data_IF_839632731608
#
_entry.id   IF_839632731608
#
_cell.length_a   1.000
_cell.length_b   1.000
_cell.length_c   1.000
_cell.angle_alpha   90.00
_cell.angle_beta   90.00
_cell.angle_gamma   90.00
#
_symmetry.space_group_name_H-M   'P 1'
#
loop_
_entity.id
_entity.type
_entity.pdbx_description
1 polymer ?
#
# COMPACT_ATOMS: atom_id res chain seq x y z
N UNK A 1 -19.47 6.18 19.03
CA UNK A 1 -17.74 7.01 19.23
C UNK A 1 -16.76 6.08 18.11
N UNK A 2 -16.31 7.33 18.10
CA UNK A 2 -14.99 6.94 16.73
C UNK A 2 -14.26 6.42 17.28
N UNK A 3 -13.35 5.07 16.75
CA UNK A 3 -12.91 4.50 17.43
C UNK A 3 -11.32 4.67 16.02
N UNK A 4 -10.57 5.39 17.62
CA UNK A 4 -9.21 6.32 17.17
C UNK A 4 -8.12 4.81 17.46
N UNK A 5 -7.54 5.17 16.51
CA UNK A 5 -5.94 4.27 16.87
C UNK A 5 -4.99 5.75 17.32
N UNK A 6 -3.97 5.18 18.57
CA UNK A 6 -3.03 5.78 18.52
C UNK A 6 -1.44 4.89 18.71
N UNK A 7 -0.99 5.76 17.85
CA UNK A 7 0.71 4.63 18.47
C UNK A 7 1.64 4.90 19.98
N UNK A 8 1.24 5.86 20.55
CA UNK A 8 1.44 6.36 21.77
C UNK A 8 0.39 6.88 22.65
N UNK A 9 0.58 6.56 23.63
CA UNK A 9 -0.42 6.68 24.72
C UNK A 9 -0.67 8.64 24.60
N UNK A 10 -1.76 8.92 25.05
CA UNK A 10 -2.20 10.27 24.36
C UNK A 10 -2.35 11.11 25.89
N UNK A 11 -1.62 12.02 26.29
CA UNK A 11 -2.52 12.63 27.67
C UNK A 11 -4.18 13.33 26.98
N UNK A 12 -4.73 13.67 28.23
CA UNK A 12 -5.93 14.12 28.01
C UNK A 12 -6.28 15.23 26.75
N UNK A 13 -6.57 14.49 25.25
CA UNK A 13 -7.05 14.86 24.56
C UNK A 13 -8.15 14.93 23.39
N UNK A 14 -8.75 13.65 24.36
CA UNK A 14 -9.77 13.06 23.11
C UNK A 14 -11.03 12.55 24.44
N UNK A 15 -12.05 13.32 25.43
CA UNK A 15 -12.99 12.93 25.76
C UNK A 15 -14.27 12.36 25.24
N UNK A 16 -14.25 12.66 23.77
CA UNK A 16 -15.36 11.83 22.65
C UNK A 16 -14.77 10.55 22.29
N UNK A 17 -13.69 10.24 22.23
CA UNK A 17 -13.14 9.25 21.06
C UNK A 17 -12.64 7.89 22.19
N UNK A 18 -12.94 6.64 21.46
CA UNK A 18 -11.99 5.72 21.75
C UNK A 18 -11.07 5.26 21.18
N UNK A 19 -9.92 5.85 21.90
CA UNK A 19 -8.36 5.39 22.33
C UNK A 19 -8.10 4.19 22.30
N UNK A 20 -7.20 3.66 21.23
CA UNK A 20 -7.04 2.24 21.16
C UNK A 20 -5.34 2.37 20.50
N UNK A 21 -4.46 1.73 21.92
CA UNK A 21 -2.90 1.85 21.57
C UNK A 21 -2.89 0.38 20.16
N UNK A 22 -2.59 0.68 19.13
CA UNK A 22 -2.58 -0.47 17.89
C UNK A 22 -1.25 -0.90 18.81
N UNK A 23 -0.74 -2.82 18.83
CA UNK A 23 0.10 -3.39 19.12
C UNK A 23 0.53 -3.01 17.43
N UNK A 24 1.53 -2.37 17.34
CA UNK A 24 2.56 -1.83 16.15
C UNK A 24 2.97 -3.10 15.19
N UNK A 25 2.51 -4.04 16.01
CA UNK A 25 2.77 -5.37 14.95
C UNK A 25 1.11 -5.82 14.52
N UNK A 26 0.19 -5.66 14.48
CA UNK A 26 -0.70 -5.97 13.83
C UNK A 26 -1.44 -4.97 12.45
N UNK A 27 -1.22 -4.92 11.53
CA UNK A 27 -1.44 -4.31 10.43
C UNK A 27 -3.43 -4.52 10.64
N UNK A 28 -3.89 -5.55 11.09
CA UNK A 28 -5.00 -5.85 10.84
C UNK A 28 -5.83 -4.63 11.64
N UNK A 29 -5.28 -4.53 12.76
CA UNK A 29 -6.29 -3.51 13.69
C UNK A 29 -6.74 -2.03 13.24
N UNK A 30 -6.24 -1.46 11.92
CA UNK A 30 -6.42 -0.73 11.40
C UNK A 30 -8.39 -0.82 10.63
N UNK A 31 -8.63 -2.32 10.56
CA UNK A 31 -10.06 -2.68 10.05
C UNK A 31 -11.05 -1.84 11.04
N UNK A 32 -11.83 -1.01 10.61
CA UNK A 32 -12.80 -0.17 11.46
C UNK A 32 -12.33 0.80 12.03
N UNK A 33 -10.95 1.14 12.05
CA UNK A 33 -11.18 2.37 12.92
C UNK A 33 -11.19 3.99 11.65
N UNK A 34 -11.73 4.83 12.67
CA UNK A 34 -12.06 5.83 12.05
C UNK A 34 -10.49 6.80 11.46
N UNK A 35 -9.79 6.90 12.03
CA UNK A 35 -8.17 7.46 12.03
C UNK A 35 -7.54 6.73 12.75
N UNK A 36 -5.70 7.33 12.70
CA UNK A 36 -5.05 6.91 13.21
C UNK A 36 -3.95 8.16 13.65
N UNK A 37 -3.97 7.91 14.80
CA UNK A 37 -2.63 9.53 15.63
C UNK A 37 -1.30 8.64 15.31
N UNK A 38 -0.39 9.52 15.26
CA UNK A 38 1.09 9.39 15.15
C UNK A 38 1.69 10.22 15.77
N UNK A 39 1.86 10.07 17.37
CA UNK A 39 2.23 10.99 18.09
C UNK A 39 3.95 11.22 17.81
N UNK A 40 4.29 12.26 18.67
CA UNK A 40 5.87 12.86 18.85
C UNK A 40 5.73 11.56 20.10
N UNK A 41 7.11 10.82 20.02
CA UNK A 41 7.79 10.26 21.19
C UNK A 41 9.20 10.23 21.32
N UNK A 42 9.82 11.44 20.96
CA UNK A 42 11.30 12.42 21.42
C UNK A 42 12.07 10.98 20.31
N UNK A 43 11.87 10.53 19.86
CA UNK A 43 12.97 9.65 18.70
C UNK A 43 13.64 10.54 17.87
N UNK A 44 14.36 10.22 16.77
CA UNK A 44 14.95 10.57 15.98
C UNK A 44 14.40 10.05 14.60
N UNK A 45 13.90 10.39 13.72
CA UNK A 45 13.21 9.82 12.30
C UNK A 45 13.76 9.65 11.43
N UNK A 46 15.04 10.17 11.40
CA UNK A 46 16.43 10.15 10.44
C UNK A 46 17.49 8.08 11.12
N UNK A 47 17.20 7.73 10.02
CA UNK A 47 17.15 6.11 9.91
C UNK A 47 16.20 5.24 10.98
N UNK A 48 15.38 4.41 10.12
CA UNK A 48 14.52 3.52 10.05
C UNK A 48 14.99 2.50 9.94
N UNK A 49 15.91 2.15 9.53
CA UNK A 49 16.60 0.87 9.23
C UNK A 49 17.07 -0.06 9.84
N UNK A 50 17.73 0.54 11.24
CA UNK A 50 18.46 -0.26 12.26
C UNK A 50 17.15 -0.33 13.33
N UNK A 51 16.05 0.53 13.24
CA UNK A 51 14.86 0.85 14.33
C UNK A 51 13.75 0.05 13.70
N UNK A 52 13.26 -1.43 14.60
CA UNK A 52 12.45 -2.39 14.08
C UNK A 52 10.56 -2.05 14.58
N UNK A 53 10.97 -0.91 16.18
CA UNK A 53 9.82 -0.11 16.15
C UNK A 53 9.43 0.83 15.13
N UNK A 54 10.19 1.62 14.61
CA UNK A 54 10.05 2.15 13.42
C UNK A 54 9.76 1.76 12.28
N UNK A 55 10.61 1.09 11.97
CA UNK A 55 9.68 0.30 10.39
C UNK A 55 8.47 -0.65 10.84
N UNK A 56 7.78 -1.37 11.91
CA UNK A 56 6.62 -1.23 12.05
C UNK A 56 5.64 -0.61 12.23
N UNK A 57 5.97 1.02 13.03
CA UNK A 57 5.22 1.94 12.58
C UNK A 57 5.18 2.60 10.99
N UNK A 58 6.25 2.44 10.36
CA UNK A 58 6.20 3.12 8.75
C UNK A 58 5.70 1.60 7.96
N UNK A 59 5.03 0.83 8.21
CA UNK A 59 4.45 -0.27 7.91
C UNK A 59 2.83 -0.44 7.93
N UNK A 60 2.52 0.36 9.26
CA UNK A 60 1.25 0.68 9.70
C UNK A 60 0.66 1.94 9.07
N UNK A 61 1.90 3.53 8.99
CA UNK A 61 1.50 4.41 8.69
C UNK A 61 1.20 4.23 6.77
N UNK A 62 1.95 3.38 6.17
CA UNK A 62 1.96 3.20 4.80
C UNK A 62 0.71 2.43 4.57
N UNK A 63 0.17 1.22 5.50
CA UNK A 63 -0.64 0.88 5.22
C UNK A 63 -2.00 1.78 5.61
N UNK A 64 -2.19 2.51 6.34
CA UNK A 64 -3.36 3.43 7.02
C UNK A 64 -3.31 4.36 5.23
N UNK A 65 -2.21 5.42 4.72
CA UNK A 65 -2.25 5.57 3.84
C UNK A 65 -3.10 4.70 2.27
N UNK A 66 -2.75 3.84 2.55
CA UNK A 66 -3.23 2.59 1.22
C UNK A 66 -4.63 3.06 1.21
N UNK A 67 -5.06 2.79 2.48
CA UNK A 67 -6.49 2.63 2.91
C UNK A 67 -7.63 4.11 2.79
N UNK A 68 -6.62 5.43 2.28
CA UNK A 68 -6.86 6.23 2.68
C UNK A 68 -7.56 6.56 4.23
N UNK A 69 -7.35 5.79 4.82
CA UNK A 69 -7.57 6.05 6.23
C UNK A 69 -6.77 7.48 6.87
N UNK A 70 -7.58 8.20 7.54
CA UNK A 70 -7.10 9.38 8.09
C UNK A 70 -6.25 9.57 8.83
N UNK A 71 -4.79 9.89 8.38
CA UNK A 71 -3.96 9.70 9.20
C UNK A 71 -3.34 11.48 10.20
N UNK A 72 -3.33 11.43 11.70
CA UNK A 72 -2.52 12.93 11.98
C UNK A 72 -1.16 12.62 13.05
N UNK A 73 -0.35 12.99 12.29
CA UNK A 73 0.84 12.42 12.65
C UNK A 73 1.59 14.26 13.50
N UNK A 74 2.42 14.37 13.85
CA UNK A 74 3.08 15.53 15.11
C UNK A 74 4.65 15.00 15.54
N UNK A 75 5.44 15.85 15.11
CA UNK A 75 6.86 15.63 15.36
C UNK A 75 7.60 14.60 14.59
N UNK A 76 8.15 13.40 15.51
CA UNK A 76 8.68 12.49 14.82
C UNK A 76 7.55 11.84 13.95
N UNK A 77 6.35 12.06 14.78
CA UNK A 77 5.53 10.60 13.81
C UNK A 77 4.79 12.04 12.49
N UNK A 78 4.86 12.68 12.21
CA UNK A 78 4.62 13.18 10.82
C UNK A 78 6.00 13.18 10.36
N UNK A 79 6.86 12.95 10.46
CA UNK A 79 7.88 12.68 9.41
C UNK A 79 7.95 11.20 8.93
N UNK A 80 7.65 10.31 10.40
CA UNK A 80 6.91 9.06 9.62
C UNK A 80 6.29 8.68 8.63
N UNK A 81 4.77 9.41 8.77
CA UNK A 81 3.75 9.46 8.11
C UNK A 81 4.84 9.99 6.38
N UNK A 82 4.79 11.32 6.56
CA UNK A 82 5.94 11.78 5.30
C UNK A 82 6.98 10.93 4.89
N UNK A 83 7.12 9.99 5.08
CA UNK A 83 8.45 8.91 4.72
C UNK A 83 7.52 7.91 4.04
N UNK A 84 6.38 7.43 4.42
CA UNK A 84 5.32 6.42 4.41
C UNK A 84 4.89 7.15 2.92
N UNK A 85 4.63 8.02 3.03
CA UNK A 85 4.21 8.78 1.27
C UNK A 85 5.04 9.01 0.58
N UNK A 86 6.80 8.60 0.79
CA UNK A 86 7.38 8.21 -0.44
C UNK A 86 8.51 9.58 0.12
N UNK A 87 8.07 10.19 0.88
CA UNK A 87 8.72 11.84 0.56
C UNK A 87 10.43 11.35 1.50
N UNK A 88 11.00 12.53 1.14
CA UNK A 88 12.33 12.46 1.95
C UNK A 88 12.46 13.17 3.04
N UNK A 89 12.56 12.61 4.52
CA UNK A 89 12.42 13.59 5.44
C UNK A 89 13.86 13.76 6.14
N UNK A 90 14.50 14.62 6.75
CA UNK A 90 15.79 14.81 7.03
C UNK A 90 15.40 16.03 8.38
N UNK A 91 16.34 16.73 9.46
CA UNK A 91 16.54 16.90 10.32
C UNK A 91 16.58 19.12 9.95
N UNK A 92 15.99 19.53 10.44
CA UNK A 92 16.06 20.88 10.27
C UNK A 92 16.09 21.49 11.77
N UNK A 93 16.45 22.67 12.32
CA UNK A 93 16.12 23.44 13.28
C UNK A 93 15.54 24.54 13.42
N UNK A 94 14.69 24.66 14.39
CA UNK A 94 14.28 26.10 15.10
C UNK A 94 14.23 26.09 16.39
N UNK A 95 14.39 27.19 16.79
CA UNK A 95 14.49 27.95 17.81
C UNK A 95 15.78 27.04 19.13
N UNK A 96 16.62 26.23 18.39
CA UNK A 96 17.37 25.02 18.87
C UNK A 96 16.92 23.75 19.03
N UNK A 97 15.53 23.68 18.48
CA UNK A 97 14.78 22.38 18.81
C UNK A 97 14.43 21.46 16.93
N UNK A 98 15.27 20.15 17.32
CA UNK A 98 15.46 19.49 15.61
C UNK A 98 13.58 19.31 15.80
N UNK A 99 13.30 19.64 14.38
CA UNK A 99 12.32 19.61 13.68
C UNK A 99 12.50 18.75 12.12
N UNK A 100 11.63 17.33 11.64
CA UNK A 100 12.04 17.28 10.60
C UNK A 100 10.93 17.05 9.41
N UNK A 101 11.71 18.21 8.59
CA UNK A 101 10.46 18.73 8.03
C UNK A 101 11.17 18.94 6.85
N UNK A 102 12.25 18.04 5.54
CA UNK A 102 12.34 17.92 4.12
C UNK A 102 11.07 17.14 3.42
N UNK A 103 10.12 17.01 3.74
CA UNK A 103 8.99 16.73 3.08
C UNK A 103 8.78 17.86 2.01
N UNK A 104 9.21 19.20 2.14
CA UNK A 104 9.06 20.37 0.88
C UNK A 104 8.85 20.21 -0.75
N UNK A 105 9.97 19.00 -0.77
CA UNK A 105 9.43 19.16 -2.27
C UNK A 105 9.70 17.57 -2.10
N UNK A 106 8.98 16.21 -2.68
CA UNK A 106 8.83 15.02 -3.43
C UNK A 106 7.52 14.81 -3.76
N UNK A 107 5.85 15.26 -3.42
CA UNK A 107 4.83 14.70 -3.89
C UNK A 107 4.65 15.85 -5.45
N UNK A 108 5.30 15.35 -6.41
CA UNK A 108 4.71 15.79 -7.31
C UNK A 108 3.92 14.62 -8.42
N UNK A 109 2.68 14.23 -7.70
CA UNK A 109 1.47 12.89 -7.79
C UNK A 109 0.42 13.55 -8.33
N UNK A 110 0.22 14.04 -9.70
CA UNK A 110 -1.00 13.90 -9.75
C UNK A 110 -2.83 14.24 -8.83
N UNK A 111 -2.37 15.45 -8.24
CA UNK A 111 -2.98 16.15 -7.50
C UNK A 111 -3.07 17.65 -6.97
N UNK A 112 -3.31 18.69 -6.98
CA UNK A 112 -3.62 19.77 -6.62
C UNK A 112 -3.11 19.72 -5.18
N UNK A 113 -1.29 20.59 -4.93
CA UNK A 113 -1.16 20.29 -3.39
C UNK A 113 -1.79 21.70 -2.82
N UNK A 114 -2.75 21.35 -2.59
CA UNK A 114 -3.69 22.68 -1.60
C UNK A 114 -2.81 22.31 -0.01
N UNK A 115 -1.76 23.73 -0.61
CA UNK A 115 -0.93 24.48 0.74
C UNK A 115 -2.21 25.86 0.58
N UNK A 116 -3.48 24.50 1.42
CA UNK A 116 -4.25 25.51 2.65
C UNK A 116 -3.62 26.06 3.51
N UNK A 117 -2.60 26.78 3.43
CA UNK A 117 -2.50 27.94 4.42
C UNK A 117 -3.75 27.96 4.97
N UNK A 118 -3.85 27.31 6.08
CA UNK A 118 -4.97 27.85 6.82
C UNK A 118 -5.60 29.40 6.90
N UNK A 119 -6.32 29.74 7.14
CA UNK A 119 -6.31 31.07 7.67
C UNK A 119 -5.98 31.22 8.81
N UNK A 120 -4.79 31.03 9.20
CA UNK A 120 -4.03 31.02 10.28
C UNK A 120 -3.22 32.19 10.17
N UNK A 121 -2.66 32.94 10.95
CA UNK A 121 -2.08 34.33 10.67
C UNK A 121 -0.88 33.97 10.21
N UNK A 122 0.18 35.00 9.39
CA UNK A 122 1.43 34.99 8.94
C UNK A 122 2.20 34.55 10.22
N UNK A 123 1.98 34.36 11.49
CA UNK A 123 2.47 33.98 13.01
C UNK A 123 2.77 32.25 12.64
N UNK A 124 1.91 31.57 11.91
CA UNK A 124 2.46 29.64 11.60
C UNK A 124 3.43 29.76 11.05
N UNK A 125 3.89 30.32 10.29
CA UNK A 125 5.07 30.31 9.38
C UNK A 125 6.30 30.27 10.44
N UNK A 126 7.47 29.21 10.61
CA UNK A 126 8.59 29.02 11.80
C UNK A 126 9.35 29.26 10.03
N UNK A 127 9.62 30.44 10.44
CA UNK A 127 11.04 30.85 9.53
C UNK A 127 10.50 30.71 8.00
N UNK A 128 9.20 30.81 7.58
CA UNK A 128 8.53 30.51 5.99
C UNK A 128 8.27 29.03 5.94
N UNK A 129 8.72 28.26 6.48
CA UNK A 129 8.62 26.81 6.41
C UNK A 129 6.78 26.56 6.92
N UNK A 130 6.45 25.04 6.08
CA UNK A 130 4.91 25.25 6.67
C UNK A 130 5.00 24.37 7.85
N UNK A 131 4.40 24.85 8.89
CA UNK A 131 4.43 23.74 10.13
C UNK A 131 3.21 22.40 10.05
N UNK A 132 2.40 22.87 8.95
CA UNK A 132 0.86 21.61 8.89
C UNK A 132 0.95 21.55 7.62
N UNK A 133 0.75 20.24 7.13
CA UNK A 133 0.66 19.87 5.85
C UNK A 133 -0.47 19.03 5.54
N UNK A 134 -0.96 18.43 4.61
CA UNK A 134 -1.67 17.57 4.06
C UNK A 134 -1.70 16.52 2.62
N UNK A 135 -1.80 15.55 2.59
CA UNK A 135 -2.00 14.56 1.96
C UNK A 135 -2.96 13.73 1.61
N UNK A 136 -4.05 13.96 0.82
CA UNK A 136 -5.69 13.64 1.13
C UNK A 136 -6.39 13.68 2.42
N UNK A 137 -6.97 12.68 3.24
CA UNK A 137 -7.53 12.72 4.30
C UNK A 137 -6.47 12.90 5.52
N UNK A 138 -5.01 12.43 5.29
CA UNK A 138 -4.11 12.93 6.04
C UNK A 138 -2.99 14.16 6.51
N UNK A 139 -3.17 14.13 7.95
CA UNK A 139 -2.58 15.59 7.98
C UNK A 139 -1.04 15.19 8.78
N UNK A 140 0.04 15.97 8.57
CA UNK A 140 1.08 16.11 9.46
C UNK A 140 1.44 17.29 9.50
N UNK A 141 2.18 17.50 11.19
CA UNK A 141 2.22 18.96 11.82
C UNK A 141 3.99 18.88 12.65
N UNK A 142 4.91 19.79 11.71
CA UNK A 142 6.04 19.30 12.28
C UNK A 142 6.51 19.73 13.74
N UNK A 143 6.16 20.20 14.61
CA UNK A 143 6.45 20.92 15.68
C UNK A 143 6.14 19.02 17.07
N UNK A 144 6.32 19.56 18.41
CA UNK A 144 6.43 18.34 19.41
C UNK A 144 5.48 17.98 19.68
N UNK A 145 4.56 19.51 19.94
CA UNK A 145 3.40 19.39 20.99
C UNK A 145 2.08 19.61 19.70
N UNK A 146 1.49 18.92 19.74
CA UNK A 146 0.14 18.95 18.34
C UNK A 146 -0.77 19.91 19.07
N UNK A 147 -0.90 21.54 18.65
CA UNK A 147 -2.03 22.59 18.93
C UNK A 147 -3.72 21.85 19.02
N UNK A 148 -4.12 22.25 20.18
CA UNK A 148 -5.53 21.25 20.58
C UNK A 148 -6.32 21.86 19.43
N UNK A 149 -6.18 23.26 18.84
CA UNK A 149 -7.13 23.55 17.22
C UNK A 149 -7.17 22.85 16.10
N UNK A 150 -5.77 22.02 16.61
CA UNK A 150 -5.58 21.04 14.70
C UNK A 150 -6.01 19.87 14.99
N UNK A 151 -6.02 19.15 16.31
CA UNK A 151 -6.54 18.18 16.83
C UNK A 151 -7.85 18.23 16.36
N UNK A 152 -8.67 19.45 17.28
CA UNK A 152 -10.10 19.69 16.84
C UNK A 152 -10.52 19.37 15.65
N UNK A 153 -9.91 20.20 14.46
CA UNK A 153 -10.56 20.27 13.09
C UNK A 153 -10.35 18.74 12.67
N UNK A 154 -9.01 18.30 12.91
CA UNK A 154 -8.98 16.92 11.97
C UNK A 154 -10.08 16.14 12.80
N UNK A 155 -10.59 16.10 14.04
CA UNK A 155 -11.84 15.04 14.20
C UNK A 155 -12.91 15.18 13.63
N UNK A 156 -13.12 16.68 13.38
CA UNK A 156 -14.32 17.25 12.42
C UNK A 156 -13.95 16.54 10.88
N UNK A 157 -12.78 15.61 10.31
CA UNK A 157 -12.87 15.49 9.28
C UNK A 157 -13.31 13.91 9.18
N UNK A 158 -12.94 13.15 10.29
CA UNK A 158 -12.93 11.81 10.51
C UNK A 158 -14.39 11.07 9.59
N UNK A 159 -15.86 11.64 10.47
CA UNK A 159 -17.30 11.34 9.89
C UNK A 159 -17.16 10.89 8.45
N UNK A 160 -16.54 11.73 7.43
CA UNK A 160 -16.53 11.52 5.99
C UNK A 160 -16.07 11.05 5.49
N UNK A 161 -14.85 9.75 6.07
CA UNK A 161 -13.89 9.12 5.22
C UNK A 161 -14.29 7.36 5.18
N UNK A 162 -14.49 6.68 4.49
CA UNK A 162 -15.03 5.48 4.14
C UNK A 162 -13.49 5.31 4.29
N UNK A 163 -13.17 3.94 4.69
CA UNK A 163 -11.45 3.15 4.34
C UNK A 163 -11.76 2.33 2.60
N UNK A 164 -10.98 2.32 2.31
CA UNK A 164 -10.88 1.33 1.15
C UNK A 164 -9.99 0.27 1.84
N UNK A 165 -10.03 -1.26 0.91
CA UNK A 165 -9.12 -1.77 1.21
C UNK A 165 -7.37 -1.05 0.67
N UNK A 166 -6.76 -1.96 1.63
CA UNK A 166 -5.05 -1.41 1.53
C UNK A 166 -4.55 -2.26 0.40
N UNK A 167 -4.99 -3.25 -0.47
CA UNK A 167 -4.66 -3.82 -1.25
C UNK A 167 -5.89 -4.43 -2.22
N UNK A 168 -5.14 -5.13 -3.39
CA UNK A 168 -6.45 -5.78 -4.03
C UNK A 168 -6.96 -7.36 -3.41
N UNK A 169 -6.07 -7.86 -2.61
CA UNK A 169 -6.05 -9.06 -2.37
C UNK A 169 -7.46 -8.58 -1.06
N UNK A 170 -7.48 -7.40 -0.45
CA UNK A 170 -8.45 -7.31 0.85
C UNK A 170 -10.09 -6.84 0.14
N UNK A 171 -9.00 -6.49 -1.05
CA UNK A 171 -10.81 -5.71 -2.17
C UNK A 171 -11.87 -6.83 -2.81
N UNK A 172 -10.54 -8.30 -2.93
CA UNK A 172 -11.50 -9.47 -2.89
C UNK A 172 -12.33 -10.55 -1.99
N UNK A 173 -11.57 -9.86 -0.80
CA UNK A 173 -12.17 -10.30 0.22
C UNK A 173 -11.30 -11.58 1.18
N UNK A 174 -9.57 -11.11 0.75
CA UNK A 174 -8.96 -11.73 1.57
C UNK A 174 -8.10 -13.35 1.03
N UNK A 175 -7.34 -13.87 1.35
CA UNK A 175 -6.65 -15.30 1.56
C UNK A 175 -7.72 -15.94 1.11
N UNK A 176 -8.35 -16.57 2.24
CA UNK A 176 -9.32 -17.52 1.82
C UNK A 176 -10.50 -17.60 0.64
N UNK A 177 -11.20 -16.12 0.10
CA UNK A 177 -11.25 -15.84 -1.38
C UNK A 177 -9.95 -16.28 -2.24
N UNK A 178 -9.06 -16.21 -2.37
CA UNK A 178 -8.49 -15.85 -2.96
C UNK A 178 -7.97 -17.85 -3.32
N UNK A 179 -7.96 -17.99 -2.29
CA UNK A 179 -7.69 -20.02 -2.43
C UNK A 179 -9.01 -20.49 -3.29
N UNK A 180 -10.42 -20.09 -2.69
CA UNK A 180 -11.29 -20.99 -3.06
C UNK A 180 -11.52 -20.86 -4.69
N UNK A 181 -11.30 -19.17 -5.13
CA UNK A 181 -10.81 -18.54 -6.47
C UNK A 181 -10.16 -20.02 -7.49
N UNK A 182 -8.77 -19.67 -6.84
CA UNK A 182 -7.96 -20.47 -7.24
C UNK A 182 -8.19 -21.93 -7.41
N UNK A 183 -8.73 -22.68 -6.31
CA UNK A 183 -9.21 -24.09 -6.72
C UNK A 183 -10.17 -24.47 -7.39
N UNK A 184 -11.51 -23.69 -7.78
CA UNK A 184 -12.37 -23.54 -8.20
C UNK A 184 -11.64 -23.43 -10.06
N UNK A 185 -10.78 -22.42 -10.16
CA UNK A 185 -10.34 -22.36 -11.75
C UNK A 185 -8.99 -23.53 -12.04
N UNK A 186 -8.19 -24.27 -10.96
CA UNK A 186 -7.33 -25.04 -11.14
C UNK A 186 -8.46 -26.91 -11.66
N UNK A 187 -9.53 -26.70 -10.39
CA UNK A 187 -10.55 -27.65 -11.21
C UNK A 187 -11.10 -27.64 -12.33
N UNK A 188 -11.40 -26.71 -12.79
CA UNK A 188 -11.91 -26.67 -14.39
C UNK A 188 -10.75 -27.00 -15.22
N UNK A 189 -9.26 -25.93 -14.85
CA UNK A 189 -8.52 -26.23 -16.02
C UNK A 189 -8.11 -28.02 -16.16
N UNK A 190 -7.54 -28.75 -14.76
CA UNK A 190 -7.83 -30.21 -15.14
C UNK A 190 -8.86 -30.70 -15.78
N UNK A 191 -10.10 -30.26 -16.17
CA UNK A 191 -10.99 -30.88 -16.57
C UNK A 191 -11.10 -30.34 -18.05
N UNK A 192 -10.33 -29.35 -18.52
CA UNK A 192 -10.37 -28.91 -20.11
C UNK A 192 -9.64 -29.86 -20.96
N UNK A 193 -10.01 -29.78 -21.77
CA UNK A 193 -9.26 -30.61 -22.97
C UNK A 193 -8.15 -30.63 -23.30
N UNK A 194 -7.89 -29.21 -23.72
CA UNK A 194 -6.48 -28.56 -24.19
C UNK A 194 -5.64 -28.12 -22.83
N UNK A 195 -5.97 -27.89 -21.70
CA UNK A 195 -5.33 -27.67 -20.56
C UNK A 195 -4.99 -29.04 -19.32
N UNK A 196 -6.06 -29.54 -19.60
CA UNK A 196 -5.74 -30.86 -18.47
C UNK A 196 -4.69 -32.07 -18.69
N UNK A 197 -4.43 -32.55 -19.98
CA UNK A 197 -2.99 -33.01 -20.30
C UNK A 197 -1.77 -32.19 -19.68
N UNK A 198 -1.62 -31.16 -19.91
CA UNK A 198 -0.36 -30.19 -19.88
C UNK A 198 -0.09 -30.60 -18.09
N UNK A 199 -1.10 -30.29 -17.71
CA UNK A 199 -1.54 -30.45 -15.87
C UNK A 199 -0.93 -31.91 -15.49
N UNK A 200 -1.58 -32.97 -16.32
CA UNK A 200 -1.37 -34.16 -15.66
C UNK A 200 -0.07 -34.69 -16.26
N UNK A 201 0.65 -33.71 -17.12
CA UNK A 201 2.07 -34.12 -16.78
C UNK A 201 3.17 -33.70 -16.49
N UNK A 202 2.85 -32.42 -15.47
CA UNK A 202 3.78 -31.99 -15.24
C UNK A 202 3.20 -31.28 -13.69
N UNK A 203 2.13 -31.75 -13.11
CA UNK A 203 1.88 -31.50 -11.99
C UNK A 203 1.30 -32.99 -11.25
N UNK A 204 2.48 -33.48 -9.98
CA UNK A 204 1.84 -34.50 -9.58
C UNK A 204 1.46 -34.33 -7.98
N UNK A 205 2.11 -33.34 -7.67
CA UNK A 205 1.18 -32.95 -6.32
C UNK A 205 0.61 -31.48 -6.36
N UNK A 206 -0.86 -31.73 -6.07
CA UNK A 206 -1.94 -30.95 -6.58
C UNK A 206 -1.42 -29.67 -5.25
N UNK A 207 -1.76 -30.28 -3.77
CA UNK A 207 -1.66 -29.36 -2.62
C UNK A 207 -0.30 -28.49 -2.28
N UNK A 208 0.84 -28.76 -3.07
CA UNK A 208 1.96 -28.33 -3.35
C UNK A 208 2.24 -26.84 -3.99
N UNK A 209 1.43 -27.48 -5.61
CA UNK A 209 1.52 -26.72 -6.76
C UNK A 209 0.47 -25.47 -6.42
N UNK A 210 -1.25 -25.79 -5.39
CA UNK A 210 -1.62 -24.80 -5.38
C UNK A 210 -1.39 -23.49 -4.02
N UNK A 211 -0.39 -24.73 -3.52
CA UNK A 211 0.15 -23.33 -2.09
C UNK A 211 1.26 -22.42 -2.58
N UNK A 212 1.76 -22.89 -3.42
CA UNK A 212 3.17 -22.13 -4.43
C UNK A 212 2.16 -21.00 -5.48
N UNK A 213 1.19 -21.43 -6.24
CA UNK A 213 0.24 -20.48 -6.75
C UNK A 213 -0.39 -19.36 -6.16
N UNK A 214 -0.99 -19.98 -4.73
CA UNK A 214 -1.77 -18.66 -4.06
C UNK A 214 -0.49 -18.14 -3.15
N UNK A 215 0.93 -18.80 -2.94
CA UNK A 215 2.11 -17.39 -2.46
C UNK A 215 2.45 -16.31 -3.66
N UNK A 216 2.41 -17.00 -4.86
CA UNK A 216 2.18 -16.30 -6.08
C UNK A 216 1.43 -15.06 -6.35
N UNK A 217 0.37 -15.62 -6.40
CA UNK A 217 -0.45 -14.09 -6.33
C UNK A 217 -0.89 -13.61 -5.14
N UNK A 218 -0.30 -14.04 -4.04
CA UNK A 218 -0.86 -13.10 -2.86
C UNK A 218 0.26 -12.35 -3.17
N UNK A 219 1.43 -12.55 -3.41
CA UNK A 219 2.91 -11.52 -3.42
C UNK A 219 2.42 -10.40 -4.94
N UNK A 220 1.10 -10.51 -5.39
CA UNK A 220 0.71 -9.96 -6.68
C UNK A 220 -0.31 -9.15 -6.55
N UNK A 221 -0.94 -10.02 -5.52
CA UNK A 221 -2.16 -8.86 -5.20
C UNK A 221 -1.75 -7.74 -3.87
N UNK A 222 -0.50 -7.53 -3.81
CA UNK A 222 -0.03 -6.39 -2.70
C UNK A 222 -0.01 -7.29 -1.40
N UNK A 223 0.03 -8.17 -1.10
CA UNK A 223 0.36 -9.07 0.28
C UNK A 223 1.70 -9.71 0.44
N UNK A 224 3.05 -8.78 0.69
CA UNK A 224 3.98 -9.41 1.13
C UNK A 224 5.33 -10.38 -0.02
N UNK A 225 6.06 -10.83 0.22
CA UNK A 225 7.09 -11.77 -0.20
C UNK A 225 6.80 -13.39 -0.09
N UNK A 226 5.40 -13.55 -0.30
CA UNK A 226 4.81 -15.04 -0.53
C UNK A 226 5.03 -16.01 -1.49
N UNK A 227 6.03 -15.28 -2.12
CA UNK A 227 6.56 -16.12 -3.31
C UNK A 227 7.98 -15.85 -3.72
N UNK A 228 8.94 -16.17 -3.73
CA UNK A 228 10.31 -16.94 -4.33
C UNK A 228 10.48 -17.72 -5.45
N UNK A 229 10.53 -17.39 -6.79
CA UNK A 229 11.26 -18.17 -7.84
C UNK A 229 10.86 -17.09 -9.47
N UNK A 230 10.94 -17.71 -10.21
CA UNK A 230 11.16 -16.96 -11.87
C UNK A 230 10.04 -18.03 -12.56
N UNK A 231 9.00 -17.37 -12.73
CA UNK A 231 7.20 -17.77 -13.25
C UNK A 231 8.09 -18.03 -14.41
N UNK A 232 8.92 -17.54 -15.35
CA UNK A 232 9.24 -17.83 -16.65
C UNK A 232 9.82 -19.39 -16.82
N UNK A 233 10.84 -19.51 -15.77
CA UNK A 233 11.94 -20.67 -15.74
C UNK A 233 10.59 -21.77 -15.42
N UNK A 234 9.66 -21.38 -14.42
CA UNK A 234 8.83 -22.46 -14.36
C UNK A 234 8.15 -23.13 -15.27
N UNK A 235 7.77 -22.08 -16.66
CA UNK A 235 6.77 -22.22 -17.62
C UNK A 235 7.42 -22.93 -19.02
N UNK A 236 8.81 -22.55 -19.10
CA UNK A 236 9.39 -22.19 -20.32
C UNK A 236 9.47 -23.54 -21.45
N UNK A 237 9.77 -25.00 -20.71
CA UNK A 237 9.77 -26.24 -21.03
C UNK A 237 8.36 -27.02 -20.75
N UNK A 238 7.71 -26.10 -20.92
CA UNK A 238 6.18 -27.21 -20.67
C UNK A 238 5.17 -27.69 -22.33
N UNK A 239 6.18 -26.45 -23.38
CA UNK A 239 5.77 -26.77 -24.80
C UNK A 239 4.19 -26.19 -25.03
N UNK A 240 3.83 -25.08 -24.09
CA UNK A 240 2.88 -24.00 -24.33
C UNK A 240 2.35 -23.34 -25.29
N UNK A 241 1.45 -23.21 -25.75
CA UNK A 241 1.50 -22.32 -27.48
C UNK A 241 0.03 -20.95 -26.45
N UNK A 242 0.53 -20.45 -27.42
CA UNK A 242 -0.66 -19.27 -27.50
C UNK A 242 -2.19 -19.72 -27.35
N UNK A 243 -2.85 -20.55 -27.32
CA UNK A 243 -3.78 -21.44 -27.95
C UNK A 243 -4.14 -21.85 -26.15
N UNK A 244 -2.98 -22.16 -25.14
CA UNK A 244 -2.89 -22.60 -24.13
C UNK A 244 -3.15 -21.67 -23.20
N UNK A 245 -2.46 -20.45 -23.62
CA UNK A 245 -2.53 -18.80 -22.75
C UNK A 245 -4.15 -18.64 -22.29
N UNK A 246 -4.42 -18.19 -23.59
CA UNK A 246 -5.94 -18.18 -24.11
C UNK A 246 -6.86 -18.92 -23.41
N UNK A 247 -7.03 -20.32 -23.38
CA UNK A 247 -7.77 -20.90 -22.65
C UNK A 247 -7.76 -20.42 -21.24
N UNK A 248 -6.22 -20.58 -21.09
CA UNK A 248 -5.83 -20.72 -19.42
C UNK A 248 -6.47 -19.02 -19.16
N UNK A 249 -6.21 -18.19 -19.75
CA UNK A 249 -7.16 -16.59 -18.99
C UNK A 249 -8.44 -16.81 -19.47
N UNK A 250 -9.17 -17.64 -20.43
CA UNK A 250 -10.87 -17.69 -20.72
C UNK A 250 -11.13 -18.30 -18.90
N UNK A 251 -10.80 -19.57 -18.57
CA UNK A 251 -11.14 -20.17 -17.45
C UNK A 251 -10.72 -19.26 -15.98
N UNK A 252 -9.70 -18.57 -16.47
CA UNK A 252 -9.53 -17.70 -15.07
C UNK A 252 -10.50 -16.47 -14.57
N UNK A 253 -10.74 -16.40 -16.01
CA UNK A 253 -11.83 -15.13 -16.27
C UNK A 253 -13.16 -15.91 -15.43
N UNK A 254 -13.66 -16.52 -16.14
CA UNK A 254 -14.85 -17.31 -15.52
C UNK A 254 -14.86 -17.96 -14.38
N UNK A 255 -13.63 -18.44 -13.58
CA UNK A 255 -13.53 -18.74 -12.05
C UNK A 255 -13.67 -17.23 -11.01
N UNK A 256 -13.33 -16.03 -11.52
CA UNK A 256 -12.84 -15.13 -10.87
C UNK A 256 -14.55 -14.28 -11.29
N UNK A 257 -15.16 -14.32 -12.12
CA UNK A 257 -16.40 -13.84 -12.36
C UNK A 257 -17.39 -14.60 -11.68
N UNK A 258 -17.68 -15.66 -11.35
CA UNK A 258 -18.02 -16.74 -10.52
C UNK A 258 -17.96 -16.44 -9.19
N UNK A 259 -17.26 -15.56 -8.38
CA UNK A 259 -16.59 -15.19 -6.83
C UNK A 259 -16.61 -14.26 -6.59
N UNK A 260 -16.39 -13.47 -7.37
CA UNK A 260 -16.09 -11.57 -7.32
C UNK A 260 -17.61 -10.89 -8.19
N UNK A 261 -16.93 -9.68 -7.79
CA UNK A 261 -17.55 -8.44 -8.32
C UNK A 261 -17.16 -8.40 -9.81
N UNK A 262 -17.86 -8.14 -10.80
CA UNK A 262 -17.67 -8.15 -12.08
C UNK A 262 -16.35 -7.56 -12.26
N UNK A 263 -16.47 -5.58 -11.23
CA UNK A 263 -15.09 -5.26 -11.48
C UNK A 263 -13.49 -5.62 -10.54
N UNK A 264 -13.79 -6.29 -10.00
CA UNK A 264 -12.46 -6.92 -9.24
C UNK A 264 -12.25 -8.31 -9.90
N UNK A 265 -13.39 -8.91 -10.47
CA UNK A 265 -13.18 -9.85 -11.76
C UNK A 265 -12.30 -9.52 -12.74
N UNK A 266 -12.73 -8.43 -13.18
CA UNK A 266 -12.13 -7.75 -14.35
C UNK A 266 -10.58 -7.13 -13.96
N UNK A 267 -10.74 -6.92 -12.95
CA UNK A 267 -8.89 -6.11 -12.56
C UNK A 267 -8.20 -7.53 -12.04
N UNK A 268 -8.79 -8.26 -11.97
CA UNK A 268 -7.58 -9.52 -11.75
C UNK A 268 -7.72 -10.44 -13.05
N UNK A 269 -8.65 -10.41 -13.55
CA UNK A 269 -7.89 -10.86 -15.28
C UNK A 269 -7.43 -9.90 -15.67
N UNK A 270 -7.25 -8.59 -15.96
CA UNK A 270 -6.21 -7.57 -16.66
C UNK A 270 -4.98 -7.82 -16.25
N UNK A 271 -4.96 -8.45 -14.45
CA UNK A 271 -3.58 -8.46 -14.49
C UNK A 271 -3.11 -9.87 -14.97
N UNK A 272 -3.60 -10.81 -14.87
CA UNK A 272 -3.29 -12.53 -15.23
C UNK A 272 -2.77 -11.98 -16.62
N UNK A 273 -3.36 -11.38 -17.62
CA UNK A 273 -3.06 -11.03 -19.16
C UNK A 273 -1.75 -10.34 -19.04
N UNK A 274 -1.73 -9.05 -18.51
CA UNK A 274 -0.58 -8.70 -18.71
C UNK A 274 0.57 -9.34 -18.07
N UNK A 275 0.76 -10.51 -17.19
CA UNK A 275 1.61 -11.53 -16.59
C UNK A 275 1.79 -12.38 -17.65
N UNK A 276 0.83 -13.05 -18.79
CA UNK A 276 0.95 -14.09 -19.57
C UNK A 276 1.43 -13.20 -21.12
N UNK A 277 1.02 -12.45 -21.29
CA UNK A 277 2.07 -11.20 -22.13
C UNK A 277 3.17 -11.31 -21.98
N UNK A 278 3.60 -11.72 -21.21
CA UNK A 278 5.45 -11.74 -20.58
C UNK A 278 6.51 -13.17 -20.56
N UNK A 279 5.17 -13.86 -20.41
CA UNK A 279 5.64 -15.58 -20.23
C UNK A 279 6.28 -15.98 -21.49
N UNK A 280 7.24 -16.35 -21.81
CA UNK A 280 8.26 -16.99 -23.15
C UNK A 280 9.16 -15.77 -23.48
N UNK A 281 8.96 -14.73 -23.10
CA UNK A 281 10.12 -13.98 -23.60
C UNK A 281 11.24 -13.74 -22.66
N UNK A 282 12.53 -13.75 -23.73
CA UNK A 282 13.68 -13.37 -23.05
C UNK A 282 14.16 -11.76 -22.21
N UNK A 283 14.72 -12.61 -21.16
CA UNK A 283 14.43 -11.06 -19.95
C UNK A 283 15.52 -9.97 -20.72
N UNK A 284 16.21 -10.19 -21.90
CA UNK A 284 16.05 -8.43 -22.78
C UNK A 284 15.37 -8.20 -23.14
N UNK A 285 14.65 -8.56 -23.89
CA UNK A 285 13.43 -7.73 -24.34
C UNK A 285 12.54 -7.09 -23.39
N UNK A 286 11.99 -7.56 -21.92
CA UNK A 286 12.07 -6.91 -20.86
C UNK A 286 11.99 -5.33 -20.57
N UNK A 287 13.32 -5.28 -20.61
CA UNK A 287 13.79 -3.88 -20.73
C UNK A 287 13.87 -2.93 -21.78
N UNK A 288 13.20 -3.44 -22.90
CA UNK A 288 13.56 -2.16 -23.90
C UNK A 288 12.07 -1.72 -24.46
N UNK A 289 10.92 -1.46 -23.83
CA UNK A 289 9.73 -0.76 -23.86
C UNK A 289 10.29 0.73 -23.43
N UNK A 290 9.83 1.55 -23.83
CA UNK A 290 10.67 3.18 -23.35
C UNK A 290 9.41 3.87 -22.86
N UNK A 291 10.57 3.83 -21.55
CA UNK A 291 10.16 5.06 -20.68
C UNK A 291 9.71 6.25 -21.48
N UNK A 292 8.69 7.02 -21.54
CA UNK A 292 8.76 8.55 -21.67
C UNK A 292 9.93 9.18 -21.93
N UNK A 293 9.93 10.36 -23.00
CA UNK A 293 11.65 10.94 -22.41
C UNK A 293 11.07 11.85 -22.20
N UNK A 294 11.90 12.16 -20.73
CA UNK A 294 12.35 13.46 -20.24
C UNK A 294 14.21 13.92 -20.76
N UNK A 295 13.62 13.89 -22.21
CA UNK A 295 15.33 15.01 -22.87
C UNK A 295 15.68 15.60 -21.49
N UNK A 296 17.22 15.45 -22.07
CA UNK A 296 18.33 16.39 -21.97
C UNK A 296 19.39 15.86 -22.12
N UNK A 297 19.85 16.47 -23.65
CA UNK A 297 21.47 16.87 -24.04
C UNK A 297 21.88 17.54 -22.85
N UNK A 298 23.55 17.37 -22.46
CA UNK A 298 23.77 18.15 -22.14
C UNK A 298 25.83 17.47 -22.33
N UNK A 299 25.91 18.77 -23.61
CA UNK A 299 27.50 18.92 -24.11
C UNK A 299 27.24 20.23 -24.61
N UNK A 300 28.20 20.96 -24.13
CA UNK A 300 29.08 21.34 -24.90
C UNK A 300 30.66 20.82 -24.48
#
# INVERSE_FOLDING_TARGET
>A
MLRLLTTAPLPDLCPHATLLNPVAEDPASLHGAAGLLLPHDGGPVADVQDRPDRWALLQLASRALRMQLPVLGWGSGAALLGRAAGGRVGAARLDGEVIWTRLTLTVQLDGELCLEAPTLSTESQLNGLPVLWRLGPSWGFAGTELPPAVLARFLETLPAVSPQPASLLEAIGGPDVLAALLDDFYRRCRQDTLLGPVFARHVHDWPDHLRRVQGFWRMVLGDGPHWRGDLNAAHRDLGLSAAHLERWLALFAEAAHAQLSPRLADELHRRAVRMGARLGRPAAQRSGEPSSPAGRTLTP
#
